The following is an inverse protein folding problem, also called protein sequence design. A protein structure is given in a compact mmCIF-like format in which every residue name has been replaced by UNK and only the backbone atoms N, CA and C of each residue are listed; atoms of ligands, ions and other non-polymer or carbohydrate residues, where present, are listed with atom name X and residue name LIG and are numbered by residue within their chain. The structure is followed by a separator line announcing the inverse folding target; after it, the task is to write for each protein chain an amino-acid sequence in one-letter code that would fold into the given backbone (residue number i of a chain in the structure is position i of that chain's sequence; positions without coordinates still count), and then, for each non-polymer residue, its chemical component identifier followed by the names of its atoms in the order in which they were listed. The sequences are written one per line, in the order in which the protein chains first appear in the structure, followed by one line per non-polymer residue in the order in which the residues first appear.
data_IF_168323273370
#
_entry.id   IF_168323273370
#
_cell.length_a   1.000
_cell.length_b   1.000
_cell.length_c   1.000
_cell.angle_alpha   90.00
_cell.angle_beta   90.00
_cell.angle_gamma   90.00
#
_symmetry.space_group_name_H-M   'P 1'
#
loop_
_entity.id
_entity.type
_entity.pdbx_description
1 polymer ?
#
# COMPACT_ATOMS: atom_id res chain seq x y z
N UNK A 1 10.07 -8.52 18.74
CA UNK A 1 11.73 -7.87 17.83
C UNK A 1 12.32 -9.16 16.85
N UNK A 2 11.79 -8.56 15.60
CA UNK A 2 12.49 -9.84 14.56
C UNK A 2 13.92 -9.82 14.34
N UNK A 3 14.00 -8.14 14.23
CA UNK A 3 15.48 -7.73 13.94
C UNK A 3 16.18 -8.18 14.75
N UNK A 4 16.11 -7.76 16.23
CA UNK A 4 17.12 -8.43 16.96
C UNK A 4 17.03 -10.07 17.66
N UNK A 5 15.96 -10.65 17.48
CA UNK A 5 15.68 -12.25 17.66
C UNK A 5 17.25 -12.48 16.22
N UNK A 6 16.80 -11.92 14.88
CA UNK A 6 17.87 -12.44 14.02
C UNK A 6 19.43 -12.12 14.50
N UNK A 7 19.65 -11.19 15.04
CA UNK A 7 20.92 -10.99 15.14
C UNK A 7 21.62 -11.52 16.48
N UNK A 8 20.94 -11.50 17.56
CA UNK A 8 21.25 -12.47 19.12
C UNK A 8 21.02 -13.60 18.59
N UNK A 9 20.03 -14.52 17.65
CA UNK A 9 20.18 -15.66 18.32
C UNK A 9 20.54 -16.45 16.77
N UNK A 10 19.95 -15.95 15.82
CA UNK A 10 20.71 -16.34 14.60
C UNK A 10 21.46 -16.28 13.98
N UNK A 11 22.09 -15.00 14.73
CA UNK A 11 23.16 -14.67 14.15
C UNK A 11 23.71 -14.04 12.77
N UNK A 12 22.44 -13.25 12.18
CA UNK A 12 22.62 -12.60 10.83
C UNK A 12 23.18 -11.20 11.10
N UNK A 13 23.65 -11.18 10.39
CA UNK A 13 24.39 -9.34 10.33
C UNK A 13 24.57 -8.85 11.97
N UNK A 14 25.45 -9.52 12.19
CA UNK A 14 25.81 -8.49 13.38
C UNK A 14 26.60 -7.04 13.69
N UNK A 15 27.08 -6.85 12.26
CA UNK A 15 28.02 -5.39 12.02
C UNK A 15 26.72 -4.58 11.59
N UNK A 16 25.26 -5.06 11.57
CA UNK A 16 24.50 -3.85 11.30
C UNK A 16 23.92 -3.61 13.16
N UNK A 17 23.91 -2.19 13.55
CA UNK A 17 22.99 -1.56 14.77
C UNK A 17 22.05 -1.10 14.49
N UNK A 18 20.91 -2.11 15.03
CA UNK A 18 19.42 -1.69 15.36
C UNK A 18 19.24 -0.53 16.21
N UNK A 19 18.87 0.61 15.95
CA UNK A 19 18.36 1.44 16.60
C UNK A 19 16.56 1.28 16.51
N UNK A 20 16.13 1.40 17.93
CA UNK A 20 14.83 1.78 17.94
C UNK A 20 14.38 3.06 18.54
N UNK A 21 13.13 3.72 17.49
CA UNK A 21 13.60 5.50 17.98
C UNK A 21 12.73 5.51 19.26
N UNK A 22 11.44 4.48 19.61
CA UNK A 22 10.82 4.64 20.91
C UNK A 22 12.26 4.75 21.70
N UNK A 23 12.44 3.42 22.02
CA UNK A 23 13.32 3.61 23.04
C UNK A 23 14.80 4.99 23.23
N UNK A 24 15.10 5.47 21.85
CA UNK A 24 16.02 6.69 21.69
C UNK A 24 16.04 7.70 22.44
N UNK A 25 14.83 7.50 23.16
CA UNK A 25 14.00 8.67 24.10
C UNK A 25 14.81 8.68 25.58
N UNK A 26 15.68 7.38 25.80
CA UNK A 26 15.93 6.86 27.28
C UNK A 26 17.29 6.94 27.38
N UNK A 27 18.32 7.12 28.54
CA UNK A 27 19.08 7.56 28.83
C UNK A 27 20.08 6.13 28.98
N UNK A 28 19.58 5.18 29.13
CA UNK A 28 20.21 3.76 29.00
C UNK A 28 20.13 2.90 27.83
N UNK A 29 19.18 3.28 26.95
CA UNK A 29 19.52 3.15 25.84
C UNK A 29 20.39 3.55 24.65
N UNK A 30 20.55 5.14 24.74
CA UNK A 30 21.28 5.63 24.19
C UNK A 30 23.32 5.37 24.44
N UNK A 31 22.96 5.20 25.82
CA UNK A 31 24.22 4.47 26.79
C UNK A 31 24.55 2.88 26.21
N UNK A 32 23.51 2.40 25.49
CA UNK A 32 23.65 0.88 25.20
C UNK A 32 24.11 1.06 24.01
N UNK A 33 23.16 2.22 23.01
CA UNK A 33 24.04 2.23 21.87
C UNK A 33 25.45 2.51 21.39
N UNK A 34 25.94 3.61 22.39
CA UNK A 34 27.53 4.00 22.47
C UNK A 34 28.34 3.00 23.08
N UNK A 35 27.99 2.11 23.99
CA UNK A 35 29.01 1.28 24.61
C UNK A 35 28.79 -0.06 24.27
N UNK A 36 28.11 -1.12 23.71
CA UNK A 36 27.57 -2.28 23.28
C UNK A 36 28.24 -2.30 21.63
N UNK A 37 28.64 -3.36 21.33
CA UNK A 37 29.23 -3.68 19.98
C UNK A 37 28.04 -4.07 18.94
N UNK A 38 27.33 -3.83 17.64
CA UNK A 38 28.15 -2.47 17.52
C UNK A 38 28.00 -1.62 17.94
N UNK A 39 28.76 -0.91 17.84
CA UNK A 39 28.94 0.39 18.19
C UNK A 39 28.38 1.75 17.22
N UNK A 40 27.63 2.63 18.02
CA UNK A 40 27.21 4.05 17.41
C UNK A 40 28.63 5.03 18.37
N UNK A 41 29.00 5.89 17.19
CA UNK A 41 29.88 7.17 17.77
C UNK A 41 29.09 7.89 18.90
N UNK A 42 28.33 7.96 19.65
CA UNK A 42 27.91 8.79 20.31
C UNK A 42 28.82 9.62 21.32
N UNK A 43 28.73 10.99 21.12
CA UNK A 43 30.03 11.63 21.88
C UNK A 43 29.97 12.22 22.87
N UNK A 44 28.26 12.01 23.71
CA UNK A 44 27.99 12.27 24.68
C UNK A 44 28.06 11.62 25.95
N UNK A 45 28.52 12.37 27.14
CA UNK A 45 29.27 12.03 28.30
C UNK A 45 28.06 11.60 29.26
N UNK A 46 27.94 10.85 30.16
CA UNK A 46 26.96 10.22 31.06
C UNK A 46 25.87 11.10 31.57
N UNK A 47 26.83 12.30 32.47
CA UNK A 47 26.37 13.16 33.08
C UNK A 47 25.54 14.25 31.80
N UNK A 48 25.91 14.27 30.58
CA UNK A 48 25.12 14.88 30.11
C UNK A 48 23.84 14.08 29.44
N UNK A 49 24.07 12.62 28.89
CA UNK A 49 23.20 12.09 28.82
C UNK A 49 21.93 12.21 29.78
N UNK A 50 21.91 11.74 31.21
CA UNK A 50 21.25 11.48 32.11
C UNK A 50 20.92 13.04 32.43
N UNK A 51 21.57 14.22 32.97
CA UNK A 51 21.28 15.26 33.52
C UNK A 51 20.84 16.71 32.79
N UNK A 52 20.80 16.09 31.04
CA UNK A 52 20.57 17.21 30.17
C UNK A 52 19.40 16.94 28.91
N UNK A 53 20.43 15.82 28.28
CA UNK A 53 19.32 15.90 27.59
C UNK A 53 18.01 14.73 27.76
N UNK A 54 17.65 13.64 28.51
CA UNK A 54 16.91 12.86 28.90
C UNK A 54 15.98 13.25 30.11
N UNK A 55 16.55 14.43 30.82
CA UNK A 55 15.90 15.43 31.70
C UNK A 55 14.77 16.05 31.42
N UNK A 56 13.56 15.60 32.07
CA UNK A 56 12.29 16.43 31.72
C UNK A 56 12.29 18.17 32.68
N UNK A 57 13.28 18.49 33.30
CA UNK A 57 13.10 19.68 33.72
C UNK A 57 12.61 20.76 32.79
N UNK A 58 12.12 21.38 32.92
CA UNK A 58 11.27 23.08 32.29
C UNK A 58 12.57 23.29 31.22
N UNK A 59 14.21 23.78 32.06
CA UNK A 59 14.88 24.17 31.89
C UNK A 59 15.71 23.33 30.09
N UNK A 60 15.56 22.05 30.59
CA UNK A 60 15.80 21.61 30.03
C UNK A 60 15.07 21.17 28.23
N UNK A 61 13.93 20.65 28.68
CA UNK A 61 12.83 21.25 27.31
C UNK A 61 12.90 22.41 26.60
N UNK A 62 12.86 23.33 27.50
CA UNK A 62 12.94 24.87 26.38
C UNK A 62 14.13 25.02 25.37
N UNK A 63 15.55 24.32 25.96
CA UNK A 63 16.84 24.24 24.67
C UNK A 63 16.20 23.23 23.67
N UNK A 64 15.04 22.70 23.39
CA UNK A 64 14.74 21.94 22.57
C UNK A 64 13.54 22.65 21.61
N UNK A 65 13.30 23.96 21.90
CA UNK A 65 11.76 24.63 21.45
C UNK A 65 12.59 25.01 20.05
N UNK A 66 11.77 24.77 19.55
CA UNK A 66 11.35 25.10 18.14
C UNK A 66 9.94 25.17 17.60
N UNK A 67 9.42 26.89 17.63
CA UNK A 67 8.60 27.40 17.41
C UNK A 67 7.91 27.67 15.89
N UNK A 68 8.85 27.56 15.24
CA UNK A 68 9.25 28.14 13.74
C UNK A 68 10.11 26.86 12.98
N UNK A 69 9.74 26.77 11.61
CA UNK A 69 10.92 26.08 11.17
C UNK A 69 12.15 26.77 10.80
N UNK A 70 13.21 25.62 10.50
CA UNK A 70 14.39 26.66 10.80
C UNK A 70 15.07 25.45 9.92
N UNK A 71 16.42 26.21 8.60
CA UNK A 71 16.79 25.42 7.98
C UNK A 71 18.47 25.21 8.69
N UNK A 72 18.64 23.46 8.58
CA UNK A 72 19.51 22.72 9.10
C UNK A 72 20.69 22.49 8.19
N UNK A 73 22.02 22.18 8.51
CA UNK A 73 22.77 21.68 7.94
C UNK A 73 23.45 20.71 8.65
N UNK A 74 23.30 19.30 8.27
CA UNK A 74 23.85 17.78 8.86
C UNK A 74 24.01 17.07 8.09
N UNK A 75 25.70 16.68 8.40
CA UNK A 75 26.18 15.83 7.67
C UNK A 75 26.43 16.03 6.17
N UNK A 76 25.73 17.49 5.61
CA UNK A 76 26.10 18.12 4.33
C UNK A 76 24.72 17.69 3.85
N UNK A 77 23.72 17.47 4.43
CA UNK A 77 22.13 17.65 3.85
C UNK A 77 21.61 19.18 4.36
N UNK A 78 20.94 19.59 3.73
CA UNK A 78 20.67 20.81 3.78
C UNK A 78 18.66 20.51 3.73
N UNK A 79 17.94 21.17 4.76
CA UNK A 79 16.38 20.88 5.20
C UNK A 79 16.44 21.80 6.16
N UNK A 80 14.69 22.10 6.24
CA UNK A 80 14.07 22.40 6.93
C UNK A 80 13.78 21.79 7.78
N UNK A 81 14.48 21.97 9.53
CA UNK A 81 13.83 21.33 10.67
C UNK A 81 12.63 21.76 10.97
N UNK A 82 11.77 21.16 11.75
CA UNK A 82 10.60 21.21 11.61
C UNK A 82 9.81 20.67 13.29
N UNK A 83 9.10 21.54 13.91
CA UNK A 83 8.18 20.41 14.85
C UNK A 83 7.74 19.42 14.15
N UNK A 84 7.75 17.91 14.64
CA UNK A 84 7.55 16.81 14.81
C UNK A 84 6.78 16.26 15.94
N UNK A 85 6.84 16.72 16.92
CA UNK A 85 6.14 16.41 18.00
C UNK A 85 4.63 16.74 18.35
N UNK A 86 4.56 17.61 17.69
CA UNK A 86 3.26 18.40 18.02
C UNK A 86 3.05 19.50 18.90
N UNK A 87 4.08 19.80 19.87
CA UNK A 87 4.48 20.42 21.13
C UNK A 87 5.59 21.70 20.77
N UNK A 88 5.71 22.44 19.85
CA UNK A 88 6.50 23.00 18.79
C UNK A 88 8.35 21.99 20.08
N UNK A 89 8.69 21.26 19.84
CA UNK A 89 9.89 21.08 20.45
C UNK A 89 10.28 19.70 19.99
N UNK A 90 11.87 19.72 19.82
CA UNK A 90 12.56 18.40 19.36
C UNK A 90 12.19 17.39 20.44
N UNK A 91 12.17 16.25 20.15
CA UNK A 91 12.14 14.86 20.88
C UNK A 91 13.35 14.44 21.23
N UNK A 92 14.07 13.60 22.23
CA UNK A 92 15.10 13.65 22.29
C UNK A 92 15.99 12.69 20.99
N UNK A 93 14.65 11.65 20.71
CA UNK A 93 15.37 10.62 19.27
C UNK A 93 15.25 11.66 17.79
N UNK A 94 14.81 12.86 18.26
CA UNK A 94 14.90 14.20 16.84
C UNK A 94 16.59 14.25 16.63
N UNK A 95 17.09 14.97 18.15
CA UNK A 95 18.13 15.36 18.66
C UNK A 95 19.39 14.27 18.23
N UNK A 96 19.03 12.86 18.75
CA UNK A 96 19.66 11.88 18.54
C UNK A 96 19.57 11.50 17.39
N UNK A 97 18.70 11.51 16.41
CA UNK A 97 18.95 11.02 14.78
C UNK A 97 19.93 12.27 14.70
N UNK A 98 20.07 13.38 14.48
CA UNK A 98 20.53 14.82 14.48
C UNK A 98 22.45 14.84 14.69
N UNK A 99 22.41 13.83 15.25
CA UNK A 99 24.07 13.33 16.33
C UNK A 99 24.18 12.74 15.33
N UNK A 100 23.62 11.91 15.25
CA UNK A 100 24.10 10.21 14.65
C UNK A 100 24.33 10.78 13.05
N UNK A 101 23.85 11.57 12.55
CA UNK A 101 24.32 11.86 11.49
C UNK A 101 25.52 12.31 10.99
N UNK A 102 25.33 13.48 12.26
CA UNK A 102 26.73 13.83 12.16
C UNK A 102 28.18 13.53 12.58
N UNK A 103 27.97 12.64 13.72
CA UNK A 103 29.08 12.13 14.41
C UNK A 103 29.33 10.90 13.37
N UNK A 104 28.29 9.98 12.47
CA UNK A 104 28.44 9.09 11.67
C UNK A 104 29.77 9.74 10.25
N UNK A 105 29.69 10.42 10.25
CA UNK A 105 30.57 11.33 8.85
C UNK A 105 29.97 10.38 7.72
N UNK A 106 29.20 9.82 7.58
CA UNK A 106 28.77 8.51 6.51
C UNK A 106 29.55 7.44 6.41
N UNK A 107 30.67 7.47 7.35
CA UNK A 107 31.15 6.05 7.58
C UNK A 107 30.50 4.73 7.68
N UNK A 108 29.59 4.66 7.70
CA UNK A 108 28.46 3.65 7.53
C UNK A 108 27.17 4.04 7.26
N UNK A 109 26.12 3.40 6.42
CA UNK A 109 25.22 3.55 5.77
C UNK A 109 24.28 3.88 6.54
N UNK A 110 23.21 4.67 6.54
CA UNK A 110 21.98 4.60 7.40
C UNK A 110 20.78 4.47 7.24
N UNK A 111 19.70 3.72 7.25
CA UNK A 111 18.63 2.81 6.70
C UNK A 111 17.53 3.08 8.01
N UNK A 112 16.40 3.47 7.42
CA UNK A 112 14.90 3.91 8.09
C UNK A 112 14.14 2.61 7.96
N UNK A 113 13.17 1.92 8.75
CA UNK A 113 12.93 1.29 8.25
C UNK A 113 11.70 1.52 8.03
N UNK A 114 10.69 0.90 6.66
CA UNK A 114 9.49 1.23 6.14
C UNK A 114 8.28 1.48 7.03
N UNK A 115 8.25 1.17 8.14
CA UNK A 115 7.62 1.60 9.62
C UNK A 115 7.62 2.30 10.21
N UNK A 116 8.94 2.80 10.36
CA UNK A 116 9.09 4.62 10.83
C UNK A 116 8.28 5.58 10.02
N UNK A 117 7.29 6.13 10.83
CA UNK A 117 6.40 7.16 9.92
C UNK A 117 7.19 8.42 9.57
N UNK A 118 6.67 8.80 8.90
CA UNK A 118 7.08 10.30 8.38
C UNK A 118 7.44 11.45 9.50
N UNK A 119 6.51 11.83 10.52
CA UNK A 119 7.06 12.42 11.47
C UNK A 119 7.93 12.06 12.17
N UNK A 120 8.95 10.86 11.94
CA UNK A 120 10.07 10.05 12.80
C UNK A 120 10.77 10.43 11.89
N UNK A 121 10.92 10.57 10.73
CA UNK A 121 12.26 11.11 9.83
C UNK A 121 12.46 12.24 9.80
N UNK A 122 12.27 13.39 10.20
CA UNK A 122 12.92 14.52 10.56
C UNK A 122 13.02 15.17 9.30
N UNK A 123 11.96 15.18 8.38
CA UNK A 123 12.17 15.44 6.87
C UNK A 123 13.34 15.19 5.80
N UNK A 124 14.03 13.97 6.48
CA UNK A 124 15.06 13.54 6.06
C UNK A 124 14.63 12.75 4.08
N UNK A 125 13.21 13.08 4.12
CA UNK A 125 12.67 12.07 3.31
C UNK A 125 13.23 12.26 1.49
N UNK A 126 13.17 13.68 1.82
CA UNK A 126 13.19 13.97 0.33
C UNK A 126 14.95 13.12 -0.11
N UNK A 127 16.06 12.73 0.78
CA UNK A 127 17.16 12.18 0.71
C UNK A 127 17.19 10.85 0.70
N UNK A 128 16.16 10.29 0.51
CA UNK A 128 15.91 8.91 0.84
C UNK A 128 15.51 7.76 -0.43
N UNK A 129 15.89 7.24 -0.49
CA UNK A 129 15.48 5.82 -1.56
C UNK A 129 15.03 4.71 -0.79
N UNK A 130 14.09 3.77 -1.52
CA UNK A 130 13.28 2.60 -0.96
C UNK A 130 14.56 1.83 -1.59
N UNK A 131 15.20 0.52 -0.52
CA UNK A 131 15.93 -0.49 -1.11
C UNK A 131 15.61 -1.80 0.04
N UNK A 132 14.81 -2.75 -0.47
CA UNK A 132 14.12 -3.52 0.21
C UNK A 132 12.84 -3.27 0.86
N UNK A 133 12.75 -2.96 2.30
CA UNK A 133 11.98 -3.06 3.48
C UNK A 133 12.31 -1.59 4.09
N UNK A 134 13.47 -1.10 3.72
CA UNK A 134 14.16 -0.04 4.22
C UNK A 134 14.28 1.20 3.39
N UNK A 135 14.15 2.46 3.92
CA UNK A 135 14.35 3.89 3.00
C UNK A 135 16.22 3.89 3.50
N UNK A 136 16.92 3.67 2.37
CA UNK A 136 18.31 4.30 2.19
C UNK A 136 18.37 5.86 2.43
N UNK A 137 19.12 6.43 3.34
CA UNK A 137 19.73 7.61 3.32
C UNK A 137 20.98 8.06 2.82
N UNK A 138 20.63 9.30 1.45
CA UNK A 138 21.84 9.11 0.34
C UNK A 138 22.40 10.66 0.59
N UNK A 139 23.25 11.10 -0.21
CA UNK A 139 23.78 12.62 -0.02
C UNK A 139 22.98 13.30 -1.00
N UNK A 140 22.40 12.23 -1.75
CA UNK A 140 21.55 13.24 -3.04
C UNK A 140 19.93 13.64 -2.69
N UNK A 141 19.69 14.98 -3.19
CA UNK A 141 18.33 15.30 -3.08
C UNK A 141 17.40 14.65 -4.11
N UNK A 142 16.43 14.04 -3.70
CA UNK A 142 15.20 13.01 -4.44
C UNK A 142 16.00 11.76 -5.42
N UNK A 143 16.84 11.05 -4.61
CA UNK A 143 17.82 9.93 -5.29
C UNK A 143 16.69 9.49 -5.90
N UNK A 144 17.00 8.73 -7.32
CA UNK A 144 16.11 7.73 -8.15
C UNK A 144 16.00 6.69 -7.50
N UNK A 145 15.08 5.65 -7.84
CA UNK A 145 14.86 4.67 -7.44
C UNK A 145 15.57 3.79 -8.18
N UNK A 146 16.26 2.69 -7.84
CA UNK A 146 16.92 1.67 -7.97
C UNK A 146 16.15 0.36 -8.30
N UNK A 147 15.26 0.73 -9.20
CA UNK A 147 14.55 -0.41 -9.97
C UNK A 147 14.68 -2.11 -9.83
N UNK A 148 16.28 -2.32 -10.33
CA UNK A 148 16.79 -3.74 -10.81
C UNK A 148 17.33 -4.47 -8.98
N UNK A 149 17.50 -3.35 -8.96
CA UNK A 149 18.22 -3.58 -7.06
C UNK A 149 16.85 -4.34 -6.65
N UNK A 150 15.48 -3.58 -6.63
CA UNK A 150 14.70 -3.54 -5.64
C UNK A 150 14.24 -4.86 -5.59
N UNK A 151 14.04 -5.22 -7.58
CA UNK A 151 13.36 -6.25 -7.68
C UNK A 151 13.95 -7.41 -7.66
N UNK A 152 15.21 -7.65 -7.63
CA UNK A 152 16.00 -8.30 -7.45
C UNK A 152 16.10 -8.54 -6.19
N UNK A 153 16.00 -7.74 -4.85
CA UNK A 153 15.79 -8.26 -3.53
C UNK A 153 14.37 -8.93 -3.60
N UNK A 154 13.22 -8.33 -3.68
CA UNK A 154 11.56 -8.65 -3.62
C UNK A 154 12.03 -10.11 -4.46
N UNK A 155 12.55 -10.72 -5.72
CA UNK A 155 12.42 -11.67 -6.15
C UNK A 155 13.30 -12.53 -6.00
N UNK A 156 14.16 -12.62 -5.69
CA UNK A 156 15.78 -13.33 -5.79
C UNK A 156 15.91 -13.81 -3.69
N UNK A 157 16.08 -12.33 -3.21
CA UNK A 157 16.25 -12.78 -1.87
C UNK A 157 15.68 -12.51 -1.01
N UNK A 158 13.95 -12.56 -0.65
CA UNK A 158 13.11 -12.29 0.22
C UNK A 158 12.38 -13.79 -0.10
N UNK A 159 12.53 -14.18 1.26
CA UNK A 159 12.02 -15.67 2.05
C UNK A 159 10.54 -15.51 2.36
N UNK A 160 9.66 -15.44 1.60
CA UNK A 160 8.60 -15.61 1.60
C UNK A 160 7.47 -16.84 1.54
N UNK A 161 7.58 -17.32 2.90
CA UNK A 161 7.43 -18.81 3.37
C UNK A 161 5.85 -18.94 3.67
N UNK A 162 4.65 -19.76 3.80
CA UNK A 162 3.50 -20.10 3.92
C UNK A 162 2.29 -18.99 3.97
N UNK A 163 3.21 -18.13 3.30
CA UNK A 163 2.19 -16.39 3.91
C UNK A 163 0.83 -16.54 3.23
N UNK A 164 0.58 -17.48 2.19
CA UNK A 164 -1.01 -17.66 1.53
C UNK A 164 -0.93 -19.24 2.17
N UNK A 165 -0.54 -19.79 2.99
CA UNK A 165 -0.69 -20.98 3.62
C UNK A 165 -1.86 -21.01 4.23
N UNK A 166 -3.38 -21.54 4.08
CA UNK A 166 -4.18 -21.45 5.22
C UNK A 166 -4.32 -22.20 6.65
N UNK A 167 -3.40 -23.41 6.32
CA UNK A 167 -2.68 -24.57 7.52
C UNK A 167 -2.25 -23.87 8.59
N UNK A 168 -1.32 -22.63 8.23
CA UNK A 168 -0.76 -22.01 8.84
C UNK A 168 -1.15 -20.81 9.54
N UNK A 169 -1.95 -21.07 10.70
CA UNK A 169 -2.43 -20.34 11.56
C UNK A 169 -1.67 -18.50 11.74
N UNK A 170 -2.35 -17.64 11.15
CA UNK A 170 -1.55 -16.50 11.80
C UNK A 170 -2.92 -15.59 12.51
N UNK A 171 -2.48 -15.06 13.52
CA UNK A 171 -2.76 -14.38 14.50
C UNK A 171 -2.55 -12.75 13.95
N UNK A 172 -3.96 -12.05 14.51
CA UNK A 172 -4.39 -10.77 13.85
C UNK A 172 -3.31 -9.21 13.66
N UNK A 173 -2.37 -9.70 14.73
CA UNK A 173 -1.17 -9.28 14.26
C UNK A 173 0.17 -9.30 13.54
N UNK A 174 0.20 -10.59 13.29
CA UNK A 174 1.04 -10.96 12.55
C UNK A 174 0.21 -10.67 10.80
N UNK A 175 -0.65 -10.87 10.72
CA UNK A 175 -1.49 -10.68 9.46
C UNK A 175 -1.40 -9.30 9.12
N UNK A 176 -1.45 -8.39 9.80
CA UNK A 176 -1.44 -6.51 10.08
C UNK A 176 -0.17 -6.40 9.44
N UNK A 177 1.32 -7.13 10.24
CA UNK A 177 2.27 -7.10 10.00
C UNK A 177 2.90 -7.37 8.10
N UNK A 178 2.29 -8.18 7.88
CA UNK A 178 2.25 -8.53 6.31
C UNK A 178 1.51 -7.60 5.33
N UNK A 179 1.13 -6.61 5.66
CA UNK A 179 0.94 -5.35 4.77
C UNK A 179 1.96 -4.44 4.75
N UNK A 180 3.05 -4.73 5.76
CA UNK A 180 4.15 -4.10 5.73
C UNK A 180 5.36 -4.32 4.03
N UNK A 181 5.05 -5.59 3.48
CA UNK A 181 5.07 -5.97 2.08
C UNK A 181 4.51 -5.74 1.09
N UNK A 182 3.19 -5.71 1.48
CA UNK A 182 2.47 -4.57 0.42
C UNK A 182 2.58 -3.50 0.29
N UNK A 183 3.11 -2.46 1.07
CA UNK A 183 3.52 -1.46 0.73
C UNK A 183 5.14 -1.34 0.64
N UNK A 184 5.71 -2.23 0.25
CA UNK A 184 6.86 -1.94 -0.42
C UNK A 184 6.06 -2.57 -2.09
N UNK A 185 5.60 -3.49 -2.64
CA UNK A 185 4.90 -3.36 -4.05
C UNK A 185 4.03 -2.18 -3.93
N UNK A 186 3.28 -1.28 -3.42
CA UNK A 186 2.89 -0.11 -3.58
C UNK A 186 3.85 0.98 -3.96
N UNK A 187 4.64 1.05 -3.67
CA UNK A 187 5.64 1.99 -3.72
C UNK A 187 6.04 1.76 -4.68
N UNK A 188 6.82 0.74 -5.26
CA UNK A 188 7.58 0.10 -6.57
C UNK A 188 6.42 0.31 -7.75
N UNK A 189 4.99 0.05 -7.39
CA UNK A 189 3.86 0.06 -8.26
C UNK A 189 3.89 1.20 -8.98
N UNK A 190 3.96 2.34 -7.67
CA UNK A 190 3.70 3.70 -7.61
C UNK A 190 4.95 4.47 -9.01
N UNK A 191 5.90 3.81 -8.50
CA UNK A 191 7.08 4.45 -8.97
C UNK A 191 7.03 4.05 -10.73
N UNK A 192 6.77 2.82 -10.66
CA UNK A 192 6.77 2.49 -12.36
C UNK A 192 5.72 2.78 -13.34
N UNK A 193 4.32 2.73 -12.68
CA UNK A 193 3.42 3.66 -13.10
C UNK A 193 3.52 4.82 -13.38
N UNK A 194 4.17 5.73 -12.75
CA UNK A 194 4.30 7.63 -12.99
C UNK A 194 5.28 7.30 -13.95
N UNK A 195 6.40 5.96 -14.00
CA UNK A 195 7.47 6.03 -15.52
C UNK A 195 6.86 5.97 -16.85
N UNK A 196 5.62 5.10 -16.73
CA UNK A 196 5.27 4.19 -18.03
C UNK A 196 5.37 2.85 -17.75
N UNK A 197 6.06 2.64 -16.72
CA UNK A 197 7.04 0.76 -17.39
C UNK A 197 6.16 -0.15 -16.76
N UNK A 198 5.05 -0.14 -18.35
CA UNK A 198 3.45 -1.24 -17.74
C UNK A 198 4.18 -2.48 -17.74
N UNK A 199 5.10 -2.91 -18.73
CA UNK A 199 5.42 -4.98 -18.54
C UNK A 199 6.41 -4.90 -16.89
N UNK A 200 7.12 -4.28 -16.55
CA UNK A 200 7.79 -4.04 -15.17
C UNK A 200 6.70 -3.91 -14.33
N UNK A 201 5.39 -3.27 -14.22
CA UNK A 201 4.72 -3.15 -13.21
C UNK A 201 3.49 -4.54 -13.78
N UNK A 202 3.26 -4.78 -14.35
CA UNK A 202 2.66 -6.28 -14.16
C UNK A 202 3.32 -7.00 -13.69
N UNK A 203 4.64 -7.29 -14.36
CA UNK A 203 5.69 -8.41 -13.47
C UNK A 203 5.37 -8.65 -12.00
N UNK A 204 5.55 -7.13 -11.70
CA UNK A 204 5.54 -6.79 -10.08
C UNK A 204 4.60 -7.50 -9.73
N UNK A 205 3.02 -6.95 -9.92
CA UNK A 205 1.67 -6.97 -9.38
C UNK A 205 1.25 -8.65 -9.97
N UNK A 206 1.69 -9.30 -10.80
CA UNK A 206 1.45 -10.58 -10.50
C UNK A 206 2.63 -11.38 -9.79
N UNK A 207 3.72 -11.17 -9.57
CA UNK A 207 4.50 -11.23 -8.17
C UNK A 207 3.78 -11.38 -7.53
N UNK A 208 3.42 -10.32 -6.74
CA UNK A 208 2.67 -9.83 -5.48
C UNK A 208 1.77 -10.78 -5.20
N UNK A 209 0.37 -11.12 -6.50
CA UNK A 209 -0.63 -11.95 -6.52
C UNK A 209 0.10 -13.63 -5.85
N UNK A 210 1.01 -13.81 -6.98
CA UNK A 210 1.57 -15.26 -6.30
C UNK A 210 1.84 -15.16 -5.09
N UNK A 211 2.84 -14.98 -4.40
CA UNK A 211 3.34 -14.54 -3.11
C UNK A 211 2.78 -14.39 -1.43
N UNK A 212 1.60 -13.38 -2.02
CA UNK A 212 1.38 -12.57 -1.20
C UNK A 212 -0.24 -12.79 -1.02
N UNK A 213 -0.92 -12.46 0.39
CA UNK A 213 -2.38 -12.50 0.59
C UNK A 213 -2.79 -11.05 -0.24
N UNK A 214 -3.55 -11.41 -0.44
CA UNK A 214 -3.95 -9.88 -1.14
C UNK A 214 -5.34 -9.70 -0.92
N UNK A 215 -5.64 -8.53 -0.60
CA UNK A 215 -7.47 -8.63 -0.05
C UNK A 215 -7.75 -7.53 -1.84
N UNK A 216 -9.48 -7.73 -1.74
CA UNK A 216 -10.47 -7.04 -2.50
C UNK A 216 -9.29 -5.29 -3.11
N UNK A 217 -8.62 -4.92 -2.14
CA UNK A 217 -8.78 -3.11 -2.04
C UNK A 217 -7.06 -3.60 -2.77
N UNK A 218 -6.47 -4.20 -2.62
CA UNK A 218 -5.24 -4.74 -3.36
C UNK A 218 -5.22 -5.32 -5.03
N UNK A 219 -6.21 -6.02 -5.37
CA UNK A 219 -6.49 -6.03 -6.35
C UNK A 219 -7.01 -4.78 -6.88
N UNK A 220 -8.15 -4.12 -6.40
CA UNK A 220 -8.92 -3.08 -7.16
C UNK A 220 -7.64 -1.61 -7.56
N UNK A 221 -7.15 -1.60 -6.90
CA UNK A 221 -5.77 -0.72 -6.57
C UNK A 221 -5.09 -0.48 -7.86
N UNK A 222 -4.44 -2.17 -8.13
CA UNK A 222 -3.59 -2.33 -8.87
C UNK A 222 -3.92 -2.72 -10.17
N UNK A 223 -5.56 -2.69 -10.63
CA UNK A 223 -6.45 -2.62 -11.70
C UNK A 223 -6.61 -0.96 -12.23
N UNK A 224 -6.32 -0.59 -11.00
CA UNK A 224 -6.48 0.98 -11.75
C UNK A 224 -4.91 1.50 -12.09
N UNK A 225 -4.03 1.21 -11.22
CA UNK A 225 -2.46 1.19 -11.40
C UNK A 225 -2.31 1.01 -12.98
N UNK A 226 -2.75 -0.32 -13.34
CA UNK A 226 -2.70 -0.88 -14.53
C UNK A 226 -3.21 -0.41 -15.87
N UNK A 227 -4.78 0.29 -15.59
CA UNK A 227 -5.46 0.99 -16.28
C UNK A 227 -4.93 2.26 -16.78
N UNK A 228 -4.20 2.63 -15.52
CA UNK A 228 -3.53 4.73 -15.74
C UNK A 228 -2.28 4.25 -16.84
N UNK A 229 -1.65 3.05 -16.95
CA UNK A 229 -0.74 2.54 -17.98
C UNK A 229 -1.29 1.74 -19.56
N UNK A 230 -2.55 1.99 -19.65
CA UNK A 230 -3.02 0.87 -20.94
C UNK A 230 -2.91 -0.04 -20.84
N UNK A 231 -3.12 -0.61 -19.82
CA UNK A 231 -2.79 -2.38 -19.80
C UNK A 231 -4.36 -3.10 -19.33
N UNK A 232 -5.75 -2.50 -19.88
CA UNK A 232 -6.88 -3.25 -19.99
C UNK A 232 -7.29 -4.36 -19.69
N UNK A 233 -6.33 -5.62 -20.59
CA UNK A 233 -6.66 -6.68 -20.24
C UNK A 233 -6.49 -7.17 -18.93
N UNK A 234 -5.16 -6.74 -18.33
CA UNK A 234 -4.28 -7.33 -17.20
C UNK A 234 -5.50 -6.51 -15.97
N UNK A 235 -5.50 -4.96 -16.24
CA UNK A 235 -6.77 -4.37 -15.43
C UNK A 235 -8.03 -4.84 -15.16
N UNK A 236 -8.25 -5.79 -16.02
CA UNK A 236 -9.96 -6.54 -15.89
C UNK A 236 -9.56 -7.75 -15.51
N UNK A 237 -8.42 -8.16 -15.22
CA UNK A 237 -8.01 -9.33 -14.70
C UNK A 237 -7.88 -9.22 -12.74
N UNK A 238 -7.36 -8.15 -12.97
CA UNK A 238 -7.48 -7.95 -11.67
C UNK A 238 -8.78 -7.05 -10.83
N UNK A 239 -9.34 -6.41 -11.41
CA UNK A 239 -10.61 -6.21 -11.01
C UNK A 239 -11.75 -6.96 -11.15
N UNK A 240 -11.79 -7.68 -11.87
CA UNK A 240 -12.64 -9.41 -11.44
C UNK A 240 -12.41 -9.92 -9.90
N UNK A 241 -11.06 -10.05 -9.87
CA UNK A 241 -10.17 -10.78 -8.83
C UNK A 241 -10.73 -9.76 -6.73
N UNK A 242 -10.55 -8.83 -7.59
CA UNK A 242 -11.39 -7.85 -6.31
C UNK A 242 -12.62 -7.77 -6.26
N UNK A 243 -13.65 -7.51 -7.46
CA UNK A 243 -15.15 -8.11 -7.40
C UNK A 243 -15.13 -9.18 -6.63
N UNK A 244 -15.04 -10.38 -7.03
CA UNK A 244 -14.67 -11.91 -6.88
C UNK A 244 -14.68 -11.48 -4.91
N UNK A 245 -13.31 -11.33 -4.57
CA UNK A 245 -12.71 -11.68 -3.26
C UNK A 245 -13.50 -10.36 -2.25
N UNK A 246 -14.29 -9.64 -3.00
CA UNK A 246 -15.25 -8.43 -2.02
C UNK A 246 -16.63 -9.10 -1.99
N UNK A 247 -17.41 -10.16 -3.06
CA UNK A 247 -17.93 -10.68 -3.10
C UNK A 247 -18.26 -11.81 -2.10
N UNK A 248 -16.80 -12.86 -1.65
CA UNK A 248 -16.53 -13.78 -0.73
C UNK A 248 -16.48 -13.09 0.77
N UNK A 249 -16.12 -11.73 0.50
CA UNK A 249 -15.82 -11.00 2.59
C UNK A 249 -17.14 -9.93 2.53
N UNK A 250 -18.44 -10.34 1.80
CA UNK A 250 -19.58 -9.60 1.56
C UNK A 250 -20.29 -9.46 3.33
N UNK A 251 -20.35 -11.19 3.68
CA UNK A 251 -21.32 -10.70 4.83
C UNK A 251 -19.93 -10.35 6.25
N UNK A 252 -19.24 -10.16 6.36
CA UNK A 252 -18.06 -9.86 7.24
C UNK A 252 -17.39 -7.94 7.33
N UNK A 253 -17.65 -7.74 5.83
CA UNK A 253 -17.34 -6.27 5.40
C UNK A 253 -18.19 -5.58 5.37
N UNK A 254 -18.06 -4.20 5.91
CA UNK A 254 -19.14 -3.15 6.04
C UNK A 254 -19.33 -2.69 4.53
N UNK A 255 -18.34 -2.65 4.08
CA UNK A 255 -17.29 -1.89 3.04
C UNK A 255 -18.22 -2.91 1.38
N UNK A 256 -18.34 -3.67 1.51
CA UNK A 256 -18.40 -5.05 0.47
C UNK A 256 -20.18 -4.94 0.29
N UNK A 257 -21.02 -4.05 -0.09
CA UNK A 257 -22.00 -3.47 -0.09
C UNK A 257 -22.63 -3.96 -1.55
N UNK A 258 -23.58 -4.41 -1.87
CA UNK A 258 -24.22 -4.60 -2.86
C UNK A 258 -24.00 -3.75 -4.28
N UNK A 259 -23.72 -2.21 -3.71
CA UNK A 259 -23.51 -1.13 -4.61
C UNK A 259 -22.09 -1.11 -5.16
N UNK A 260 -21.37 -1.61 -3.70
CA UNK A 260 -19.93 -1.29 -4.37
C UNK A 260 -19.20 -2.80 -5.48
N UNK A 261 -20.08 -3.66 -4.96
CA UNK A 261 -20.30 -4.75 -5.93
C UNK A 261 -20.33 -4.72 -7.73
N UNK A 262 -21.64 -3.69 -7.45
CA UNK A 262 -22.05 -3.20 -9.12
C UNK A 262 -21.17 -2.73 -9.64
N UNK A 263 -20.79 -1.70 -8.54
CA UNK A 263 -19.42 -0.62 -9.25
C UNK A 263 -18.11 -0.91 -9.79
N UNK A 264 -17.67 -2.05 -9.19
CA UNK A 264 -16.74 -3.22 -9.98
C UNK A 264 -16.91 -3.74 -11.32
N UNK A 265 -18.54 -4.37 -11.54
CA UNK A 265 -18.46 -4.67 -12.52
C UNK A 265 -18.85 -4.35 -13.59
N UNK A 266 -19.37 -2.76 -13.00
CA UNK A 266 -19.65 -1.35 -13.96
C UNK A 266 -18.48 -0.87 -14.95
N UNK A 267 -17.02 -0.95 -13.69
CA UNK A 267 -15.81 -0.69 -13.85
C UNK A 267 -15.33 -1.63 -15.38
N UNK A 268 -15.47 -2.81 -15.06
CA UNK A 268 -15.33 -4.14 -16.07
C UNK A 268 -15.90 -3.77 -17.59
N UNK A 269 -16.84 -3.31 -17.22
CA UNK A 269 -17.92 -3.25 -18.60
C UNK A 269 -17.87 -2.18 -19.16
N UNK A 270 -17.87 -0.89 -18.39
CA UNK A 270 -17.50 0.39 -19.26
C UNK A 270 -16.60 0.74 -19.78
N UNK A 271 -15.63 0.66 -18.71
CA UNK A 271 -14.55 1.15 -18.55
C UNK A 271 -13.26 0.46 -19.09
N UNK A 272 -13.31 -0.58 -18.98
CA UNK A 272 -12.70 -1.93 -20.27
C UNK A 272 -12.79 -2.25 -21.01
N UNK A 273 -14.68 -1.97 -21.09
CA UNK A 273 -15.02 -2.90 -22.44
C UNK A 273 -15.37 -4.26 -22.28
N UNK A 274 -15.02 -4.33 -21.80
CA UNK A 274 -15.01 -6.18 -21.12
C UNK A 274 -16.45 -6.93 -20.77
N UNK A 275 -17.85 -6.66 -21.45
CA UNK A 275 -18.69 -6.75 -21.66
C UNK A 275 -18.93 -8.53 -20.89
N UNK A 276 -18.31 -9.34 -21.92
CA UNK A 276 -17.88 -10.64 -21.58
C UNK A 276 -17.79 -11.57 -20.34
N UNK A 277 -16.71 -10.77 -19.79
CA UNK A 277 -16.53 -10.49 -18.77
C UNK A 277 -16.91 -10.06 -17.42
N UNK A 278 -17.55 -9.06 -17.20
CA UNK A 278 -18.15 -8.47 -16.58
C UNK A 278 -19.85 -9.67 -16.07
N UNK A 279 -20.37 -10.27 -17.48
CA UNK A 279 -21.36 -10.96 -17.54
C UNK A 279 -21.79 -12.02 -16.05
N UNK A 280 -20.53 -12.49 -15.80
CA UNK A 280 -20.50 -13.80 -15.01
C UNK A 280 -20.55 -13.19 -13.29
N UNK A 281 -20.03 -12.03 -13.41
CA UNK A 281 -19.74 -11.38 -12.04
C UNK A 281 -21.72 -10.51 -11.84
N UNK A 282 -22.32 -10.19 -12.61
CA UNK A 282 -24.12 -9.37 -12.63
C UNK A 282 -24.53 -10.72 -12.18
N UNK A 283 -24.49 -12.30 -13.21
CA UNK A 283 -25.58 -12.96 -12.55
C UNK A 283 -25.23 -13.05 -11.38
N UNK A 284 -24.01 -13.36 -10.64
CA UNK A 284 -23.57 -14.00 -8.99
C UNK A 284 -24.08 -12.67 -8.21
N UNK A 285 -24.35 -11.38 -8.83
CA UNK A 285 -25.05 -10.58 -7.78
C UNK A 285 -26.40 -10.55 -8.27
N UNK A 286 -27.28 -11.20 -8.91
CA UNK A 286 -28.27 -11.50 -9.40
C UNK A 286 -28.58 -12.34 -8.43
N UNK A 287 -28.34 -13.88 -7.87
CA UNK A 287 -28.04 -15.00 -7.33
C UNK A 287 -27.76 -14.23 -5.77
N UNK A 288 -27.30 -13.29 -5.59
CA UNK A 288 -27.60 -13.02 -4.00
C UNK A 288 -28.36 -11.75 -3.93
N UNK A 289 -29.13 -11.62 -4.28
CA UNK A 289 -30.25 -10.24 -4.25
C UNK A 289 -31.26 -10.06 -5.81
N UNK A 290 -32.01 -11.00 -6.29
CA UNK A 290 -32.94 -11.23 -7.50
C UNK A 290 -33.38 -9.62 -7.39
N UNK A 291 -33.91 -9.09 -6.20
CA UNK A 291 -34.65 -7.76 -6.51
C UNK A 291 -33.88 -6.52 -6.83
N UNK A 292 -32.78 -6.72 -6.96
CA UNK A 292 -31.80 -5.52 -7.15
C UNK A 292 -31.86 -5.14 -9.05
N UNK A 293 -32.55 -4.59 -9.33
CA UNK A 293 -32.68 -3.75 -10.97
C UNK A 293 -31.21 -3.86 -11.02
N UNK A 294 -29.91 -3.10 -10.42
CA UNK A 294 -28.90 -2.60 -11.12
C UNK A 294 -27.49 -3.92 -11.60
N UNK A 295 -27.78 -4.91 -11.06
CA UNK A 295 -27.65 -6.22 -11.64
C UNK A 295 -28.23 -6.63 -12.93
N UNK A 296 -29.60 -6.57 -13.00
CA UNK A 296 -30.27 -6.90 -13.92
C UNK A 296 -30.13 -6.11 -15.31
N UNK A 297 -30.15 -4.89 -14.82
CA UNK A 297 -29.63 -3.74 -16.28
C UNK A 297 -28.27 -3.82 -16.63
N UNK A 298 -27.36 -4.09 -15.52
CA UNK A 298 -25.53 -4.12 -16.12
C UNK A 298 -25.70 -5.79 -17.09
N UNK A 299 -26.78 -6.91 -16.70
CA UNK A 299 -26.74 -7.66 -17.18
C UNK A 299 -27.12 -7.99 -18.86
N UNK A 300 -28.08 -7.31 -18.65
CA UNK A 300 -28.71 -6.66 -20.02
C UNK A 300 -28.05 -6.37 -20.92
N UNK A 301 -27.55 -4.92 -20.40
CA UNK A 301 -26.49 -3.89 -21.02
C UNK A 301 -25.04 -5.19 -21.98
N UNK A 302 -24.64 -5.95 -21.11
CA UNK A 302 -23.56 -6.83 -21.33
C UNK A 302 -24.21 -7.76 -22.20
N UNK A 303 -25.13 -8.47 -22.71
CA UNK A 303 -25.83 -9.66 -22.88
C UNK A 303 -26.16 -8.73 -24.65
N UNK A 304 -26.18 -7.74 -24.41
CA UNK A 304 -26.65 -6.53 -25.61
C UNK A 304 -25.23 -6.62 -26.73
N UNK A 305 -24.38 -5.91 -25.78
CA UNK A 305 -23.25 -6.00 -26.66
C UNK A 305 -22.16 -6.90 -26.84
N UNK A 306 -22.77 -8.25 -26.94
CA UNK A 306 -21.73 -9.15 -27.07
C UNK A 306 -22.86 -9.75 -28.60
N UNK A 307 -24.13 -9.26 -28.51
CA UNK A 307 -24.98 -9.49 -29.58
C UNK A 307 -26.30 -10.50 -29.61
N UNK A 308 -26.23 -10.48 -27.98
CA UNK A 308 -27.27 -11.37 -27.36
C UNK A 308 -28.49 -10.89 -26.95
N UNK A 309 -28.99 -9.51 -27.83
CA UNK A 309 -29.98 -8.82 -27.46
C UNK A 309 -31.43 -9.74 -26.53
N UNK A 310 -31.47 -10.63 -27.50
CA UNK A 310 -33.07 -11.27 -27.15
C UNK A 310 -32.82 -12.08 -26.13
N UNK A 311 -31.68 -12.27 -25.42
CA UNK A 311 -31.36 -12.80 -24.08
C UNK A 311 -31.80 -11.32 -23.15
N UNK A 312 -30.76 -10.32 -23.49
CA UNK A 312 -30.89 -9.44 -22.68
C UNK A 312 -32.59 -8.77 -22.07
N UNK A 313 -33.64 -8.86 -23.24
CA UNK A 313 -34.78 -8.62 -23.01
C UNK A 313 -35.45 -9.59 -22.20
N UNK A 314 -35.33 -10.78 -22.21
CA UNK A 314 -35.82 -11.78 -21.42
C UNK A 314 -35.28 -11.70 -20.07
N UNK A 315 -34.32 -11.01 -19.54
CA UNK A 315 -33.44 -10.72 -18.63
C UNK A 315 -34.54 -9.76 -17.88
N UNK A 316 -34.46 -8.40 -18.53
CA UNK A 316 -35.12 -7.56 -17.84
C UNK A 316 -36.70 -7.77 -17.98
N UNK A 317 -37.57 -8.57 -18.83
CA UNK A 317 -38.78 -9.12 -18.84
C UNK A 317 -39.10 -9.87 -17.53
N UNK A 318 -38.20 -10.93 -17.26
CA UNK A 318 -37.86 -11.80 -16.05
C UNK A 318 -38.27 -10.82 -14.94
N UNK A 319 -37.48 -9.78 -15.18
CA UNK A 319 -37.40 -8.65 -13.48
C UNK A 319 -38.67 -8.30 -13.56
N UNK A 320 -39.36 -7.60 -14.77
CA UNK A 320 -40.58 -6.96 -14.66
C UNK A 320 -41.52 -7.84 -13.63
N UNK A 321 -41.78 -9.07 -14.40
CA UNK A 321 -42.65 -9.64 -14.01
C UNK A 321 -42.53 -10.62 -12.38
N UNK A 322 -41.45 -10.59 -12.14
CA UNK A 322 -40.48 -10.95 -10.43
C UNK A 322 -40.80 -9.92 -9.58
N UNK A 323 -40.43 -8.87 -9.78
CA UNK A 323 -39.83 -7.55 -9.25
C UNK A 323 -40.92 -6.20 -9.30
N UNK A 324 -41.78 -6.12 -10.36
CA UNK A 324 -42.51 -5.14 -10.88
C UNK A 324 -41.91 -4.01 -11.51
N UNK A 325 -42.69 -3.04 -11.87
CA UNK A 325 -41.62 -2.19 -12.78
C UNK A 325 -41.34 -1.06 -12.46
N UNK A 326 -39.85 -1.16 -12.76
CA UNK A 326 -38.71 -0.02 -12.52
C UNK A 326 -38.76 0.69 -13.71
N UNK A 327 -37.89 2.20 -13.39
CA UNK A 327 -38.21 3.16 -14.36
C UNK A 327 -36.69 2.71 -15.43
N UNK A 328 -35.33 2.06 -14.80
CA UNK A 328 -34.60 1.73 -15.54
C UNK A 328 -34.69 0.80 -16.23
N UNK A 329 -35.52 -0.62 -15.78
CA UNK A 329 -36.11 -1.34 -16.06
C UNK A 329 -36.79 -1.25 -17.71
N UNK A 330 -37.81 -1.02 -17.67
CA UNK A 330 -38.76 -0.34 -18.90
C UNK A 330 -37.96 0.95 -19.83
N UNK A 331 -36.92 1.39 -19.49
CA UNK A 331 -36.06 1.99 -20.30
C UNK A 331 -35.43 1.02 -21.22
N UNK A 332 -34.59 0.48 -20.48
CA UNK A 332 -33.75 -0.94 -21.28
C UNK A 332 -34.46 -1.74 -21.82
N UNK A 333 -35.77 -1.80 -21.11
CA UNK A 333 -36.47 -2.75 -22.19
C UNK A 333 -36.80 -2.51 -24.18
N UNK A 334 -37.32 -1.09 -24.13
CA UNK A 334 -37.15 -0.39 -24.98
C UNK A 334 -36.24 0.04 -25.69
N UNK A 335 -34.85 0.41 -25.01
CA UNK A 335 -33.32 0.29 -25.94
C UNK A 335 -33.55 -0.86 -26.75
N UNK A 336 -33.82 -1.85 -25.64
CA UNK A 336 -33.41 -3.55 -26.19
C UNK A 336 -34.00 -3.66 -27.91
N UNK A 337 -35.42 -3.49 -27.11
CA UNK A 337 -36.76 -3.62 -28.33
C UNK A 337 -36.23 -3.22 -29.81
N UNK A 338 -35.86 -1.75 -29.73
CA UNK A 338 -34.94 -1.06 -30.63
C UNK A 338 -34.03 -1.47 -31.45
N UNK A 339 -33.21 -1.78 -30.36
CA UNK A 339 -31.60 -2.73 -30.88
C UNK A 339 -32.05 -3.87 -31.75
N UNK A 340 -32.81 -5.02 -31.26
CA UNK A 340 -33.08 -5.93 -32.01
C UNK A 340 -34.00 -6.02 -33.71
N UNK A 341 -34.59 -4.79 -33.33
CA UNK A 341 -35.56 -4.31 -34.58
C UNK A 341 -34.39 -3.58 -35.82
N UNK A 342 -33.21 -3.31 -35.28
CA UNK A 342 -32.36 -2.87 -36.28
C UNK A 342 -31.33 -3.90 -36.69
N UNK A 343 -30.97 -4.88 -35.49
CA UNK A 343 -30.07 -5.99 -35.84
C UNK A 343 -30.62 -7.17 -37.13
N UNK A 344 -32.27 -7.00 -37.70
CA UNK A 344 -32.88 -8.04 -38.14
C UNK A 344 -33.32 -6.83 -39.35
N UNK A 345 -32.80 -6.08 -39.50
CA UNK A 345 -32.71 -5.25 -41.03
C UNK A 345 -31.35 -5.05 -41.47
N UNK A 346 -30.17 -5.15 -41.33
CA UNK A 346 -28.97 -5.95 -41.79
C UNK A 346 -29.29 -7.02 -42.51
#
# INVERSE_FOLDING_TARGET
FPVWFLQEVEGVRKDVRVVNLSLLNTNWYIKQLRDREPKVDIRYSDTFIDSVLTDTQQVDILKRYIPEPRPVSVAGLDFELRDFSGYSVLRIQDIMILKILEWNEWKRPIHFAITIPANNRLGLDDFMTMDGMAFTLTREKFPQLDVERMTDRLYETFQLRALKDPEVYKDENTARLLGNYRAVISYLGEYLRNQGEADKLIRLLRWSDAHLPLGWESYYTSALDLQEVDRLEEATEFMEKAAYLMLETATDNPVATYENLIALADIIQERYGAFDRAEPLYRRFIELDPGRYEAHYGLAASLQKQGRTREGIKVVESYIAGYGEHEKMVEALQILRNALAQEGEE
#
